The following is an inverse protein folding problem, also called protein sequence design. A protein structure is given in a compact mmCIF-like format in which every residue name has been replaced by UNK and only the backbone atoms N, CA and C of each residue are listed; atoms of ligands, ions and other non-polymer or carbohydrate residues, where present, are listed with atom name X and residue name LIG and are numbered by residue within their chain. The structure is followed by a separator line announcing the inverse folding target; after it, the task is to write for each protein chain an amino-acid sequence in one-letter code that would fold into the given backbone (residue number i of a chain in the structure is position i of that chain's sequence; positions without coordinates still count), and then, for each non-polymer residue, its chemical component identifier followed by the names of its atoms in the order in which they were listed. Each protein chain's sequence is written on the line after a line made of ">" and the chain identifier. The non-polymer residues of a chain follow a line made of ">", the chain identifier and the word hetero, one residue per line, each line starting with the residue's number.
data_IF_761878955060
#
_entry.id   IF_761878955060
#
_cell.length_a   1.000
_cell.length_b   1.000
_cell.length_c   1.000
_cell.angle_alpha   90.00
_cell.angle_beta   90.00
_cell.angle_gamma   90.00
#
_symmetry.space_group_name_H-M   'P 1'
#
loop_
_entity.id
_entity.type
_entity.pdbx_description
1 polymer ?
#
# COMPACT_ATOMS: atom_id res chain seq x y z
N UNK A 1 10.22 -16.39 8.61
CA UNK A 1 10.27 -16.59 9.98
C UNK A 1 9.72 -15.27 10.56
N UNK A 2 8.04 -15.08 10.51
CA UNK A 2 7.38 -13.93 11.44
C UNK A 2 8.79 -13.72 12.94
N UNK A 3 9.52 -12.55 12.93
CA UNK A 3 9.47 -12.23 14.35
C UNK A 3 8.40 -11.93 15.46
N UNK A 4 8.82 -12.08 16.49
CA UNK A 4 7.92 -12.55 17.79
C UNK A 4 6.79 -11.30 18.27
N UNK A 5 7.62 -10.18 17.73
CA UNK A 5 6.74 -8.31 17.65
C UNK A 5 5.54 -8.36 17.29
N UNK A 6 5.94 -9.11 15.31
CA UNK A 6 5.22 -8.80 14.36
C UNK A 6 3.83 -9.26 14.94
N UNK A 7 3.95 -11.08 15.33
CA UNK A 7 2.58 -11.76 15.54
C UNK A 7 2.07 -10.69 16.48
N UNK A 8 2.48 -10.45 17.41
CA UNK A 8 1.98 -9.52 18.47
C UNK A 8 1.26 -8.02 17.99
N UNK A 9 1.52 -7.58 17.05
CA UNK A 9 1.46 -6.21 16.33
C UNK A 9 0.24 -6.74 15.89
N UNK A 10 -0.16 -7.21 14.74
CA UNK A 10 -1.45 -8.16 14.02
C UNK A 10 -2.21 -8.40 15.32
N UNK A 11 -1.62 -9.17 16.34
CA UNK A 11 -3.24 -9.41 17.27
C UNK A 11 -3.68 -8.54 17.81
N UNK A 12 -2.65 -7.66 18.41
CA UNK A 12 -3.38 -6.32 19.56
C UNK A 12 -3.39 -4.94 18.50
N UNK A 13 -4.13 -4.43 17.59
CA UNK A 13 -4.43 -3.16 16.77
C UNK A 13 -3.75 -2.01 17.61
N UNK A 14 -3.95 -1.82 18.86
CA UNK A 14 -3.24 -0.78 19.62
C UNK A 14 -1.44 -0.37 19.47
N UNK A 15 -1.12 -2.29 19.11
CA UNK A 15 0.19 -1.81 19.19
C UNK A 15 0.63 -1.88 18.01
N UNK A 16 0.10 -2.28 16.91
CA UNK A 16 0.49 -2.28 15.45
C UNK A 16 0.32 -0.69 15.41
N UNK A 17 -1.07 -0.04 16.06
CA UNK A 17 -0.84 1.87 15.92
C UNK A 17 0.12 2.36 16.19
N UNK A 18 0.35 1.91 17.54
CA UNK A 18 1.56 2.73 18.11
C UNK A 18 2.91 2.59 17.82
N UNK A 19 3.75 1.50 16.98
CA UNK A 19 5.08 1.36 15.65
C UNK A 19 4.36 1.87 14.45
N UNK A 20 3.15 1.68 13.92
CA UNK A 20 2.86 2.57 12.69
C UNK A 20 2.94 3.93 12.92
N UNK A 21 2.89 4.82 14.33
CA UNK A 21 2.94 6.03 14.36
C UNK A 21 3.68 6.19 14.95
N UNK A 22 4.84 5.73 15.00
CA UNK A 22 6.19 6.35 15.68
C UNK A 22 7.51 5.83 14.38
N UNK A 23 6.90 5.11 13.62
CA UNK A 23 7.91 4.94 12.17
C UNK A 23 7.06 6.29 11.30
N UNK A 24 6.07 6.56 11.28
CA UNK A 24 5.82 7.33 10.20
C UNK A 24 5.85 9.21 10.81
N UNK A 25 6.74 9.05 12.06
CA UNK A 25 7.15 10.38 12.35
C UNK A 25 8.31 11.09 11.92
N UNK A 26 9.08 10.10 11.28
CA UNK A 26 10.11 10.31 10.11
C UNK A 26 9.94 10.96 8.81
N UNK A 27 8.48 10.95 8.36
CA UNK A 27 7.55 11.41 7.28
C UNK A 27 6.52 12.87 7.74
N UNK A 28 6.86 12.95 8.93
CA UNK A 28 5.80 14.37 10.21
C UNK A 28 4.57 13.57 10.43
N UNK A 29 4.42 12.52 10.74
CA UNK A 29 3.48 12.16 11.64
C UNK A 29 2.53 11.07 10.43
N UNK A 30 1.65 10.43 11.46
CA UNK A 30 0.59 8.79 10.56
C UNK A 30 -0.38 10.18 9.55
N UNK A 31 -0.96 10.97 9.92
CA UNK A 31 -1.98 11.24 8.98
C UNK A 31 -1.22 11.82 7.53
N UNK A 32 -0.12 12.34 7.59
CA UNK A 32 0.88 12.67 6.06
C UNK A 32 0.96 11.29 5.63
N UNK A 33 1.85 10.56 6.66
CA UNK A 33 2.27 9.19 6.15
C UNK A 33 0.96 8.42 4.55
N UNK A 34 -0.05 8.40 5.97
CA UNK A 34 -1.25 8.06 5.04
C UNK A 34 -2.15 8.72 3.81
N UNK A 35 -1.66 9.83 3.36
CA UNK A 35 -1.98 10.49 2.49
C UNK A 35 -0.55 11.18 1.41
N UNK A 36 0.93 10.21 1.56
CA UNK A 36 1.77 10.33 0.73
C UNK A 36 1.30 9.96 -0.97
N UNK A 37 0.70 9.18 -0.89
CA UNK A 37 0.32 8.37 -2.17
C UNK A 37 -0.43 8.77 -2.96
N UNK A 38 -1.37 9.73 -2.24
CA UNK A 38 -2.79 10.29 -2.36
C UNK A 38 -2.12 11.93 -3.09
N UNK A 39 -1.28 12.30 -2.81
CA UNK A 39 -0.91 13.79 -3.48
C UNK A 39 -1.20 13.78 -4.75
N UNK A 40 -1.35 14.96 -5.19
CA UNK A 40 -1.58 14.83 -6.86
C UNK A 40 -2.34 14.36 -7.49
N UNK A 41 -3.11 13.48 -6.45
CA UNK A 41 -3.89 12.89 -7.59
C UNK A 41 -5.27 13.87 -7.39
N UNK A 42 -6.32 13.82 -8.77
CA UNK A 42 -7.22 14.27 -9.03
C UNK A 42 -8.52 13.48 -8.86
N UNK A 43 -8.68 13.47 -7.68
CA UNK A 43 -9.71 12.55 -7.50
C UNK A 43 -11.16 13.56 -7.66
N UNK A 44 -12.49 13.04 -7.49
CA UNK A 44 -13.47 13.62 -8.06
C UNK A 44 -14.73 12.55 -7.04
N UNK A 45 -15.79 13.18 -6.73
CA UNK A 45 -16.80 12.60 -5.47
C UNK A 45 -16.95 11.36 -6.36
N UNK A 46 -17.25 10.89 -7.67
CA UNK A 46 -17.49 9.41 -8.03
C UNK A 46 -16.34 8.49 -9.03
N UNK A 47 -15.60 9.26 -8.44
CA UNK A 47 -13.74 8.18 -8.95
C UNK A 47 -14.49 6.83 -8.23
N UNK A 48 -14.11 5.94 -8.94
CA UNK A 48 -14.23 4.23 -8.16
C UNK A 48 -12.81 4.50 -7.67
N UNK A 49 -12.40 4.04 -6.54
CA UNK A 49 -10.72 3.72 -5.49
C UNK A 49 -11.26 2.32 -5.30
N UNK A 50 -9.76 1.41 -5.28
CA UNK A 50 -9.97 0.00 -4.82
C UNK A 50 -8.70 0.86 -3.66
N UNK A 51 -9.03 0.39 -2.28
CA UNK A 51 -7.64 0.34 -1.32
C UNK A 51 -7.57 -1.20 -1.13
N UNK A 52 -6.52 -1.39 -1.80
CA UNK A 52 -6.05 -2.71 -2.25
C UNK A 52 -5.22 -3.10 -0.46
N UNK A 53 -5.23 -4.31 -0.39
CA UNK A 53 -4.66 -4.45 1.73
C UNK A 53 -5.38 -3.57 2.34
N UNK A 54 -6.07 -2.76 2.30
CA UNK A 54 -6.93 -2.08 3.41
C UNK A 54 -6.76 -2.29 4.55
N UNK A 55 -6.34 -3.33 5.42
CA UNK A 55 -5.77 -3.56 6.96
C UNK A 55 -7.39 -2.87 7.87
N UNK A 56 -7.28 -2.00 8.68
CA UNK A 56 -8.31 -1.98 9.71
C UNK A 56 -9.63 -0.48 8.97
N UNK A 57 -8.87 -0.29 7.68
CA UNK A 57 -9.43 0.76 7.04
C UNK A 57 -8.66 2.20 7.61
N UNK A 58 -7.32 1.95 7.47
CA UNK A 58 -7.10 3.84 8.01
C UNK A 58 -6.33 4.51 6.64
N UNK A 59 -6.36 4.25 5.68
CA UNK A 59 -6.29 5.01 4.35
C UNK A 59 -7.83 5.32 3.45
N UNK A 60 -8.24 4.06 3.86
CA UNK A 60 -9.96 4.35 3.19
C UNK A 60 -10.54 5.22 4.12
N UNK A 61 -10.45 5.91 5.36
CA UNK A 61 -10.88 6.97 5.75
C UNK A 61 -10.69 8.16 5.74
N UNK A 62 -9.66 8.14 4.93
CA UNK A 62 -9.17 9.71 3.76
C UNK A 62 -9.69 9.49 2.39
N UNK A 63 -9.74 7.89 1.58
CA UNK A 63 -10.43 8.29 0.55
C UNK A 63 -11.79 8.27 0.12
N UNK A 64 -12.87 7.87 1.53
CA UNK A 64 -14.16 7.98 1.52
C UNK A 64 -14.64 9.95 1.66
N UNK A 65 -13.48 10.77 1.43
CA UNK A 65 -13.62 11.81 1.85
C UNK A 65 -13.63 12.44 0.38
N UNK A 66 -13.00 12.06 -0.50
CA UNK A 66 -12.44 12.35 -2.34
C UNK A 66 -13.80 11.85 -2.87
N UNK A 67 -14.08 10.48 -2.53
CA UNK A 67 -15.36 9.33 -3.63
C UNK A 67 -16.55 8.77 -2.42
N UNK A 68 -17.62 8.77 -2.92
CA UNK A 68 -18.35 7.89 -2.52
C UNK A 68 -18.39 6.07 -2.71
N UNK A 69 -17.34 6.09 -4.08
CA UNK A 69 -17.17 4.77 -4.76
C UNK A 69 -15.86 4.19 -4.12
N UNK A 70 -15.73 3.55 -2.63
CA UNK A 70 -14.34 3.70 -2.38
C UNK A 70 -14.75 1.80 -2.11
N UNK A 71 -13.82 1.08 -2.48
CA UNK A 71 -13.85 -0.55 -1.95
C UNK A 71 -12.62 -0.65 -1.54
N UNK A 72 -12.62 -1.12 0.02
CA UNK A 72 -11.44 -1.95 0.58
C UNK A 72 -11.45 -3.49 -0.16
N UNK A 73 -10.29 -3.57 0.10
CA UNK A 73 -10.29 -5.33 -0.10
C UNK A 73 -8.48 -6.06 0.53
N UNK A 74 -9.04 -7.03 1.56
CA UNK A 74 -8.10 -7.33 1.98
C UNK A 74 -8.15 -8.55 2.61
N UNK A 75 -6.73 -9.30 2.55
CA UNK A 75 -7.58 -10.97 2.71
C UNK A 75 -7.48 -11.19 4.27
N UNK A 76 -7.09 -10.34 4.96
CA UNK A 76 -7.71 -10.68 6.65
C UNK A 76 -9.12 -10.78 6.97
N UNK A 77 -10.39 -11.47 7.42
CA UNK A 77 -11.20 -11.68 7.88
C UNK A 77 -11.47 -10.83 9.29
N UNK A 78 -10.35 -10.31 9.87
CA UNK A 78 -10.86 -9.86 11.32
C UNK A 78 -10.22 -8.30 10.87
N UNK A 79 -9.23 -7.91 9.74
CA UNK A 79 -8.76 -6.51 9.54
C UNK A 79 -10.02 -5.94 8.55
N UNK A 80 -10.91 -6.98 7.65
CA UNK A 80 -11.88 -6.79 7.31
C UNK A 80 -13.34 -5.99 8.45
N UNK A 81 -13.19 -6.81 9.09
CA UNK A 81 -14.24 -6.37 10.13
C UNK A 81 -13.77 -5.20 10.96
N UNK A 82 -12.77 -5.31 11.66
CA UNK A 82 -12.31 -3.47 12.08
C UNK A 82 -12.51 -2.39 11.01
N UNK A 83 -12.44 -2.77 9.72
CA UNK A 83 -12.41 -1.29 8.78
C UNK A 83 -13.97 -1.23 8.61
N UNK A 84 -14.57 -2.41 8.69
CA UNK A 84 -16.27 -2.51 8.12
C UNK A 84 -16.83 -1.17 9.75
N UNK A 85 -16.13 -1.00 10.66
CA UNK A 85 -16.81 -0.92 11.34
C UNK A 85 -15.89 0.80 12.27
N UNK A 86 -14.55 1.33 11.13
CA UNK A 86 -13.98 2.19 11.76
C UNK A 86 -14.53 3.54 10.47
N UNK A 87 -14.85 2.68 9.44
CA UNK A 87 -15.19 3.33 8.41
C UNK A 87 -16.53 2.44 7.28
N UNK A 88 -17.86 3.03 7.95
CA UNK A 88 -18.74 1.88 7.46
C UNK A 88 -19.35 2.89 5.77
N UNK A 89 -18.87 3.81 5.53
CA UNK A 89 -18.91 4.54 4.39
C UNK A 89 -18.45 3.74 3.09
N UNK A 90 -17.68 2.59 3.34
CA UNK A 90 -17.37 1.73 2.25
C UNK A 90 -17.12 0.63 2.22
N UNK A 91 -17.57 0.21 0.77
CA UNK A 91 -17.37 -1.37 0.46
C UNK A 91 -16.41 -1.92 0.96
N UNK A 92 -16.50 -3.09 1.51
CA UNK A 92 -15.20 -4.48 2.07
C UNK A 92 -15.53 -5.58 1.47
N UNK A 93 -14.21 -6.24 0.62
CA UNK A 93 -14.19 -7.52 0.01
C UNK A 93 -13.31 -8.46 0.82
N UNK A 94 -13.00 -9.27 1.01
CA UNK A 94 -12.46 -10.61 1.93
C UNK A 94 -11.72 -11.56 0.42
N UNK A 95 -10.96 -11.09 0.02
CA UNK A 95 -9.99 -11.74 -1.09
C UNK A 95 -8.38 -11.39 -1.16
N UNK A 96 -7.91 -12.28 -2.29
CA UNK A 96 -6.23 -12.40 -1.89
C UNK A 96 -6.09 -11.57 -2.92
N UNK A 97 -4.99 -10.68 -2.98
CA UNK A 97 -4.43 -9.29 -3.89
C UNK A 97 -4.40 -9.81 -5.10
N UNK A 98 -3.34 -11.23 -4.75
CA UNK A 98 -2.69 -12.00 -6.30
C UNK A 98 -4.06 -12.39 -7.14
N UNK A 99 -5.27 -12.69 -6.70
CA UNK A 99 -6.69 -12.80 -7.58
C UNK A 99 -7.86 -12.42 -7.03
N UNK A 100 -7.87 -10.92 -7.47
CA UNK A 100 -9.14 -9.67 -7.22
C UNK A 100 -10.34 -10.39 -8.09
N UNK A 101 -11.82 -10.74 -7.08
CA UNK A 101 -12.71 -10.75 -7.43
C UNK A 101 -13.75 -9.37 -8.45
N UNK A 102 -12.71 -8.80 -8.92
CA UNK A 102 -13.47 -7.94 -9.95
C UNK A 102 -13.09 -7.68 -11.66
N UNK A 103 -14.38 -7.36 -12.32
CA UNK A 103 -14.35 -7.45 -13.37
C UNK A 103 -12.99 -6.28 -13.91
N UNK A 104 -12.19 -6.86 -15.30
CA UNK A 104 -11.32 -6.10 -15.79
C UNK A 104 -11.45 -4.30 -15.74
N UNK A 105 -10.95 -3.07 -15.89
CA UNK A 105 -11.26 -1.93 -16.44
C UNK A 105 -12.53 -1.43 -15.49
N UNK A 106 -12.24 -1.99 -14.03
CA UNK A 106 -13.30 -1.49 -13.23
C UNK A 106 -13.17 0.00 -12.82
N UNK A 107 -11.43 -0.12 -11.43
CA UNK A 107 -11.54 0.65 -11.39
C UNK A 107 -10.46 2.17 -11.74
N UNK A 108 -10.65 3.56 -10.99
CA UNK A 108 -9.82 4.76 -11.79
C UNK A 108 -8.92 5.14 -11.20
N UNK A 109 -8.66 4.33 -10.16
CA UNK A 109 -7.69 4.29 -8.52
C UNK A 109 -7.40 3.22 -8.09
N UNK A 110 -6.33 2.42 -7.88
CA UNK A 110 -5.51 1.49 -7.35
C UNK A 110 -4.91 2.08 -5.99
N UNK A 111 -4.81 1.99 -5.39
CA UNK A 111 -4.44 3.06 -3.93
C UNK A 111 -3.69 1.05 -3.33
N UNK A 112 -2.25 1.09 -2.70
CA UNK A 112 -1.91 0.99 -1.50
C UNK A 112 -0.96 1.15 -0.60
N UNK A 113 -0.92 1.17 0.90
CA UNK A 113 0.05 1.66 1.56
C UNK A 113 0.91 0.54 2.48
N UNK A 114 2.02 0.56 2.43
CA UNK A 114 3.32 -0.15 3.65
C UNK A 114 1.97 -2.18 3.47
N UNK A 115 2.23 -2.62 1.65
CA UNK A 115 1.94 -3.81 2.20
C UNK A 115 2.57 -4.90 0.89
N UNK A 116 3.24 -4.05 -0.12
CA UNK A 116 3.78 -5.05 -1.11
C UNK A 116 5.04 -5.74 -0.45
N UNK A 117 5.85 -5.18 0.87
CA UNK A 117 6.91 -5.70 1.32
C UNK A 117 6.67 -7.25 2.12
N UNK A 118 5.06 -7.75 1.72
CA UNK A 118 4.72 -9.04 2.60
C UNK A 118 4.94 -9.94 1.65
N UNK A 119 4.24 -9.61 0.39
CA UNK A 119 4.58 -10.20 -1.01
C UNK A 119 6.05 -10.89 -1.12
N UNK A 120 6.28 -12.46 -1.65
CA UNK A 120 6.84 -12.63 -2.21
C UNK A 120 6.69 -12.56 -3.65
N UNK A 121 7.84 -12.37 -4.23
CA UNK A 121 8.32 -11.63 -5.36
C UNK A 121 7.12 -12.59 -7.01
N UNK A 122 6.69 -13.55 -6.38
CA UNK A 122 5.87 -14.54 -7.47
C UNK A 122 4.34 -14.00 -7.23
N UNK A 123 4.47 -13.44 -5.89
CA UNK A 123 2.78 -12.64 -5.27
C UNK A 123 2.89 -11.39 -5.63
N UNK A 124 3.67 -11.09 -5.62
CA UNK A 124 4.20 -9.11 -6.37
C UNK A 124 3.81 -9.29 -7.38
N UNK A 125 4.35 -10.09 -8.16
CA UNK A 125 3.67 -9.96 -10.02
C UNK A 125 2.74 -10.43 -10.43
N UNK A 126 2.01 -11.03 -9.19
CA UNK A 126 0.69 -11.34 -9.79
C UNK A 126 -0.15 -10.14 -9.20
N UNK A 127 -0.11 -9.74 -8.32
CA UNK A 127 -0.84 -8.54 -7.54
C UNK A 127 -0.93 -7.37 -9.06
N UNK A 128 0.81 -7.18 -9.35
CA UNK A 128 0.99 -6.33 -10.77
C UNK A 128 -0.09 -6.40 -11.45
N UNK A 129 -0.01 -7.76 -12.03
CA UNK A 129 -0.90 -7.87 -12.95
C UNK A 129 -2.24 -7.79 -12.90
N UNK A 130 -3.02 -8.25 -11.69
CA UNK A 130 -4.47 -7.72 -11.90
C UNK A 130 -4.20 -6.49 -11.24
N UNK A 131 -3.59 -5.84 -10.40
CA UNK A 131 -4.08 -4.19 -10.58
C UNK A 131 -3.71 -3.45 -11.61
N UNK A 132 -3.10 -3.96 -12.60
CA UNK A 132 -3.31 -3.64 -14.03
C UNK A 132 -4.41 -3.59 -14.73
N UNK A 133 -4.83 -5.41 -14.70
CA UNK A 133 -6.29 -5.71 -15.36
C UNK A 133 -7.34 -4.74 -14.49
N UNK A 134 -7.45 -4.76 -13.34
CA UNK A 134 -8.76 -3.93 -13.00
C UNK A 134 -8.79 -2.34 -13.04
N UNK A 135 -7.38 -1.99 -13.08
CA UNK A 135 -7.49 -0.61 -13.79
C UNK A 135 -8.26 -0.25 -14.95
N UNK A 136 -8.98 0.97 -14.81
CA UNK A 136 -9.58 1.11 -16.27
C UNK A 136 -8.41 2.38 -17.13
N UNK A 137 -8.21 1.79 -18.55
CA UNK A 137 -7.35 2.58 -19.19
C UNK A 137 -6.83 4.12 -18.88
N UNK A 138 -5.48 4.64 -18.27
CA UNK A 138 -5.37 5.69 -18.21
C UNK A 138 -5.92 6.05 -16.57
N UNK A 139 -6.19 4.53 -16.36
CA UNK A 139 -6.71 4.58 -14.65
C UNK A 139 -5.30 4.45 -14.07
N UNK A 140 -4.89 5.05 -12.63
CA UNK A 140 -3.99 5.28 -11.98
C UNK A 140 -3.76 4.12 -10.52
N UNK A 141 -2.39 3.51 -10.48
CA UNK A 141 -1.50 3.03 -9.26
C UNK A 141 -1.36 3.52 -9.09
N UNK A 142 -0.99 3.79 -7.23
CA UNK A 142 -0.50 4.98 -6.37
C UNK A 142 0.11 3.75 -5.67
N UNK A 143 0.99 4.11 -4.83
CA UNK A 143 1.46 3.56 -3.55
C UNK A 143 2.53 4.06 -2.88
N UNK A 144 2.65 3.83 -1.89
CA UNK A 144 3.58 4.31 -0.60
C UNK A 144 4.21 2.57 -0.06
N UNK A 145 5.30 2.65 -0.29
CA UNK A 145 6.27 1.40 0.57
C UNK A 145 7.76 1.27 0.75
N UNK A 146 8.33 0.82 1.12
CA UNK A 146 9.50 0.46 1.51
C UNK A 146 10.76 0.98 0.21
N UNK A 147 11.54 1.53 0.71
CA UNK A 147 13.01 1.52 -0.03
C UNK A 147 14.33 1.88 -0.03
N UNK A 148 15.10 1.48 -0.48
CA UNK A 148 16.53 1.34 -0.08
C UNK A 148 16.82 2.65 0.04
N UNK A 149 17.41 3.04 2.10
CA UNK A 149 17.42 4.43 1.65
C UNK A 149 18.85 5.11 0.96
N UNK A 150 18.75 6.06 0.23
CA UNK A 150 19.96 6.45 -0.16
C UNK A 150 20.72 7.40 0.53
N UNK A 151 20.76 7.41 1.23
CA UNK A 151 20.99 7.91 2.39
C UNK A 151 21.60 6.99 3.92
N UNK A 152 23.43 6.38 3.82
CA UNK A 152 23.35 5.47 4.78
C UNK A 152 23.38 5.32 6.35
N UNK A 153 22.84 6.92 6.55
CA UNK A 153 22.92 7.11 8.04
C UNK A 153 21.01 6.80 8.58
N UNK A 154 20.25 6.22 7.28
CA UNK A 154 19.13 5.71 7.48
C UNK A 154 19.16 4.68 7.51
N UNK A 155 19.79 3.55 7.19
CA UNK A 155 20.08 2.06 7.02
C UNK A 155 20.07 1.67 8.35
N UNK A 156 20.83 1.78 9.20
CA UNK A 156 21.15 0.83 11.10
C UNK A 156 19.70 0.85 11.84
N UNK A 157 18.93 2.49 11.08
CA UNK A 157 17.31 2.38 11.94
C UNK A 157 16.03 0.98 11.02
N UNK A 158 16.32 1.67 9.66
CA UNK A 158 15.50 0.46 8.71
C UNK A 158 15.95 -1.23 8.81
N UNK A 159 17.05 -1.29 9.10
CA UNK A 159 17.82 -2.51 9.57
C UNK A 159 16.85 -3.11 10.70
N UNK A 160 17.06 -2.33 11.81
CA UNK A 160 16.71 -2.73 13.38
C UNK A 160 15.17 -2.89 13.56
N UNK A 161 14.08 -1.86 12.69
CA UNK A 161 12.91 -2.20 12.16
C UNK A 161 12.54 -3.40 11.53
N UNK A 162 13.32 -3.43 10.85
CA UNK A 162 12.90 -4.95 9.63
C UNK A 162 13.26 -6.22 10.83
N UNK A 163 14.21 -6.22 11.32
CA UNK A 163 14.68 -7.50 12.54
C UNK A 163 13.60 -7.52 13.77
N UNK A 164 12.67 -6.52 13.95
CA UNK A 164 11.92 -6.47 14.63
C UNK A 164 10.82 -6.87 14.44
N UNK A 165 10.10 -5.94 13.11
CA UNK A 165 8.97 -5.92 12.71
C UNK A 165 8.39 -6.78 11.81
N UNK A 166 9.33 -7.15 10.76
CA UNK A 166 9.22 -7.56 9.37
C UNK A 166 9.98 -8.83 8.96
N UNK A 167 9.55 -9.32 8.10
CA UNK A 167 9.86 -10.98 7.26
C UNK A 167 11.00 -11.02 5.81
N UNK A 168 11.29 -11.53 5.75
CA UNK A 168 12.10 -11.85 4.73
C UNK A 168 11.96 -11.11 3.35
N UNK A 169 10.57 -11.04 2.95
CA UNK A 169 10.27 -10.39 1.84
C UNK A 169 10.25 -8.85 1.97
N UNK A 170 10.11 -8.54 2.91
CA UNK A 170 10.62 -6.84 2.85
C UNK A 170 11.98 -6.48 2.67
N UNK A 171 12.76 -7.55 3.08
CA UNK A 171 14.12 -7.34 3.12
C UNK A 171 14.40 -7.92 1.22
N UNK A 172 13.78 -8.36 0.77
CA UNK A 172 13.42 -8.50 -1.14
C UNK A 172 13.10 -7.65 -1.65
N UNK A 173 11.98 -7.11 -1.14
CA UNK A 173 11.77 -5.62 -2.07
C UNK A 173 12.51 -4.23 -2.06
N UNK A 174 13.49 -4.76 -0.77
CA UNK A 174 14.54 -3.21 -0.87
C UNK A 174 15.15 -3.80 -2.16
N UNK A 175 15.26 -4.81 -2.87
CA UNK A 175 16.58 -5.33 -4.17
C UNK A 175 15.20 -5.18 -4.96
N UNK A 176 14.18 -4.65 -5.05
CA UNK A 176 13.58 -5.31 -6.18
C UNK A 176 12.49 -3.60 -6.64
N UNK A 177 13.68 -3.12 -8.37
CA UNK A 177 12.79 -2.20 -9.12
C UNK A 177 11.75 -2.00 -9.24
N UNK A 178 10.57 -1.14 -8.17
CA UNK A 178 9.35 -0.65 -7.84
C UNK A 178 9.08 -0.85 -9.31
N UNK A 179 9.37 0.70 -9.62
CA UNK A 179 9.22 1.59 -10.77
C UNK A 179 9.66 0.78 -12.16
N UNK A 180 10.66 -0.01 -12.41
CA UNK A 180 10.81 -0.77 -13.08
C UNK A 180 9.84 -1.96 -13.73
N UNK A 181 9.78 -2.72 -12.47
CA UNK A 181 8.53 -3.75 -12.51
C UNK A 181 7.00 -3.25 -13.20
N UNK A 182 6.88 -2.12 -12.72
CA UNK A 182 5.67 -1.49 -13.33
C UNK A 182 5.51 -1.35 -14.63
N UNK A 183 6.58 -0.70 -14.90
CA UNK A 183 7.00 -0.11 -16.53
C UNK A 183 6.55 -1.77 -17.19
N UNK A 184 7.16 -2.60 -16.57
CA UNK A 184 7.57 -4.24 -17.63
C UNK A 184 6.02 -4.61 -17.64
N UNK A 185 4.93 -4.17 -16.78
CA UNK A 185 3.56 -4.04 -17.27
C UNK A 185 2.61 -3.48 -17.57
N UNK A 186 3.40 -2.47 -18.19
CA UNK A 186 2.67 -1.14 -19.00
C UNK A 186 1.81 -0.34 -18.48
N UNK A 187 2.64 -0.04 -17.18
CA UNK A 187 2.26 0.86 -16.22
C UNK A 187 3.35 2.30 -17.11
N UNK A 188 2.81 3.37 -17.60
CA UNK A 188 3.44 4.65 -17.68
C UNK A 188 3.86 5.47 -16.34
N UNK A 189 5.03 5.35 -15.43
CA UNK A 189 5.98 5.40 -14.34
C UNK A 189 7.36 6.45 -14.45
N UNK A 190 6.98 7.60 -13.68
CA UNK A 190 8.11 8.46 -14.07
C UNK A 190 8.50 8.10 -12.67
N UNK A 191 10.09 9.12 -11.64
CA UNK A 191 10.82 9.04 -11.22
C UNK A 191 10.03 8.80 -9.44
N UNK A 192 10.60 7.87 -8.40
CA UNK A 192 9.74 7.85 -7.13
C UNK A 192 9.84 9.01 -6.41
N UNK A 193 9.11 9.76 -5.88
CA UNK A 193 8.90 10.30 -4.60
C UNK A 193 9.44 9.76 -3.70
N UNK A 194 10.61 9.91 -3.14
CA UNK A 194 11.84 9.70 -1.77
C UNK A 194 11.06 10.26 -0.71
N UNK A 195 11.04 9.74 0.99
CA UNK A 195 10.39 10.24 1.81
C UNK A 195 11.76 9.34 2.91
N UNK A 196 12.06 9.99 4.33
CA UNK A 196 12.46 9.29 5.56
C UNK A 196 14.02 9.43 4.84
N UNK A 197 14.65 10.17 4.23
CA UNK A 197 16.11 9.90 4.06
C UNK A 197 16.25 8.91 3.11
N UNK A 198 15.11 8.58 1.90
CA UNK A 198 14.73 7.50 0.69
C UNK A 198 15.13 6.35 1.04
N UNK A 199 14.48 5.61 2.64
CA UNK A 199 13.63 4.27 3.17
C UNK A 199 12.27 4.10 2.49
N UNK A 200 11.62 5.42 2.62
CA UNK A 200 10.30 4.98 1.59
C UNK A 200 10.50 5.71 -0.02
N UNK A 201 9.38 4.92 -0.38
CA UNK A 201 9.01 5.42 -1.79
C UNK A 201 7.78 5.61 -2.06
N UNK A 202 7.06 6.78 -2.89
CA UNK A 202 5.75 6.84 -3.30
C UNK A 202 5.78 6.83 -5.01
N UNK A 203 5.28 5.71 -5.27
CA UNK A 203 5.08 5.61 -6.71
C UNK A 203 3.78 5.87 -7.15
N UNK A 204 3.59 6.52 -8.50
CA UNK A 204 2.76 6.71 -8.96
C UNK A 204 2.18 6.31 -10.47
N UNK A 205 1.68 4.96 -11.03
CA UNK A 205 2.15 4.74 -12.34
C UNK A 205 0.73 4.83 -13.33
N UNK A 206 0.34 5.24 -14.21
CA UNK A 206 -0.67 5.00 -15.07
C UNK A 206 -0.50 4.31 -16.01
N UNK A 207 -1.52 3.48 -16.55
CA UNK A 207 -1.97 2.02 -17.03
C UNK A 207 -2.40 2.82 -18.34
N UNK A 208 -1.37 2.44 -19.02
CA UNK A 208 -1.46 2.84 -20.87
C UNK A 208 -2.56 2.04 -21.65
N UNK A 209 -2.46 2.28 -22.64
CA UNK A 209 -3.63 2.23 -23.43
C UNK A 209 -4.05 0.69 -24.00
#
# INVERSE_FOLDING_TARGET
>A
MATIFRDLSYRYQWLYDGISRLAAVTVGGEPRFRQLALQNLKLQSDTQILDLCCGSGQVTRFLVNFSENVTGLDASPLSIQRAQKNVPNATYIKAFAENMPFADNLFDVVHTSAALHEMQSEQLQKIIAEVYRVLKPGGVFTLVDFHSPTNPIFWPGLAVFFWLFETQTAWELLKTDLPGLLRDYGFDVGEPSLYAGGSLQVIQGRKMI
#
